data_IF_696965201726
#
_entry.id   IF_696965201726
#
_cell.length_a   1.000
_cell.length_b   1.000
_cell.length_c   1.000
_cell.angle_alpha   90.00
_cell.angle_beta   90.00
_cell.angle_gamma   90.00
#
_symmetry.space_group_name_H-M   'P 1'
#
loop_
_entity.id
_entity.type
_entity.pdbx_description
1 polymer ?
#
# COMPACT_ATOMS: atom_id res chain seq x y z
N UNK A 1 9.31 31.18 8.43
CA UNK A 1 8.72 30.83 9.68
C UNK A 1 6.74 31.04 9.13
N UNK A 2 6.27 29.79 9.71
CA UNK A 2 4.96 30.29 9.14
C UNK A 2 4.27 29.52 8.16
N UNK A 3 4.64 27.92 7.91
CA UNK A 3 3.79 27.39 6.56
C UNK A 3 3.39 26.13 7.64
N UNK A 4 3.99 25.51 8.33
CA UNK A 4 4.35 24.11 8.93
C UNK A 4 3.22 23.54 10.13
N UNK A 5 2.76 24.47 10.54
CA UNK A 5 1.61 24.80 11.79
C UNK A 5 0.09 24.41 11.52
N UNK A 6 -0.48 23.83 10.10
CA UNK A 6 -1.49 23.76 10.18
C UNK A 6 -1.70 21.89 9.43
N UNK A 7 -1.26 21.20 9.21
CA UNK A 7 -1.51 19.84 8.11
C UNK A 7 -1.46 18.87 9.45
N UNK A 8 -2.31 18.85 10.47
CA UNK A 8 -2.87 18.13 11.41
C UNK A 8 -3.18 17.00 11.12
N UNK A 9 -4.12 16.77 10.03
CA UNK A 9 -5.32 16.40 9.50
C UNK A 9 -5.20 16.05 7.98
N UNK A 10 -4.11 15.34 7.52
CA UNK A 10 -4.11 14.71 5.96
C UNK A 10 -2.64 14.43 6.00
N UNK A 11 -2.60 13.12 6.39
CA UNK A 11 -1.18 12.66 6.04
C UNK A 11 -1.73 11.45 4.71
N UNK A 12 -0.47 11.27 3.49
CA UNK A 12 -0.60 9.93 3.13
C UNK A 12 -0.97 10.71 1.91
N UNK A 13 -0.94 11.46 1.50
CA UNK A 13 -0.86 11.62 -0.47
C UNK A 13 0.79 12.41 -0.83
N UNK A 14 1.16 11.89 -1.87
CA UNK A 14 2.55 12.28 -2.59
C UNK A 14 3.90 11.56 -2.28
N UNK A 15 4.15 10.25 -2.47
CA UNK A 15 5.43 10.05 -2.40
C UNK A 15 6.47 9.99 -4.00
N UNK A 16 5.88 10.45 -5.25
CA UNK A 16 6.70 10.07 -6.36
C UNK A 16 7.24 11.11 -6.62
N UNK A 17 7.37 12.63 -6.34
CA UNK A 17 7.80 13.59 -7.35
C UNK A 17 8.52 14.78 -6.49
N UNK A 18 9.38 14.49 -5.04
CA UNK A 18 10.45 14.87 -5.24
C UNK A 18 11.81 14.75 -4.84
N UNK A 19 11.73 13.84 -6.64
CA UNK A 19 12.61 13.13 -7.06
C UNK A 19 13.08 13.85 -8.34
N UNK A 20 14.29 14.52 -8.40
CA UNK A 20 14.85 14.72 -9.72
C UNK A 20 15.06 16.45 -9.81
N UNK A 21 15.80 17.28 -9.69
CA UNK A 21 16.71 18.64 -9.88
C UNK A 21 16.64 19.80 -9.45
N UNK A 22 16.08 19.91 -7.98
CA UNK A 22 16.53 21.15 -7.58
C UNK A 22 15.72 22.78 -8.22
N UNK A 23 14.59 22.09 -9.23
CA UNK A 23 13.95 22.96 -10.30
C UNK A 23 12.35 22.80 -9.35
N UNK A 24 11.35 23.70 -9.38
CA UNK A 24 10.43 23.60 -8.98
C UNK A 24 9.66 23.15 -9.82
N UNK A 25 9.85 21.70 -10.19
CA UNK A 25 8.65 20.96 -10.74
C UNK A 25 7.52 21.20 -10.61
N UNK A 26 6.44 21.91 -11.31
CA UNK A 26 4.77 21.95 -10.89
C UNK A 26 4.84 20.65 -11.37
N UNK A 27 3.98 19.70 -10.02
CA UNK A 27 3.65 18.44 -10.68
C UNK A 27 2.34 18.15 -11.67
N UNK A 28 2.66 18.52 -12.88
CA UNK A 28 1.44 18.79 -14.16
C UNK A 28 2.27 17.93 -15.12
N UNK A 29 3.55 17.66 -15.00
CA UNK A 29 3.85 17.54 -16.36
C UNK A 29 4.18 15.42 -16.46
N UNK A 30 3.79 15.47 -15.16
CA UNK A 30 3.90 13.72 -15.35
C UNK A 30 2.24 12.92 -15.15
N UNK A 31 2.04 11.99 -15.60
CA UNK A 31 0.44 11.28 -15.12
C UNK A 31 1.45 10.26 -14.41
N UNK A 32 0.38 10.11 -13.18
CA UNK A 32 0.77 8.68 -11.90
C UNK A 32 -0.42 7.96 -11.73
N UNK A 33 0.01 7.24 -11.26
CA UNK A 33 -0.97 6.11 -10.25
C UNK A 33 -0.87 5.84 -9.19
N UNK A 34 -1.70 6.28 -8.05
CA UNK A 34 -1.64 6.23 -6.68
C UNK A 34 -1.86 4.80 -6.56
N UNK A 35 -1.23 3.41 -6.01
CA UNK A 35 -2.15 2.32 -5.42
C UNK A 35 -2.48 2.25 -4.39
N UNK A 36 -2.31 3.36 -3.26
CA UNK A 36 -2.37 3.18 -1.96
C UNK A 36 -2.72 4.43 -1.14
N UNK A 37 -3.68 4.56 -0.98
CA UNK A 37 -4.26 5.94 -0.57
C UNK A 37 -5.66 5.44 0.51
N UNK A 38 -5.78 6.43 1.79
CA UNK A 38 -6.84 5.71 2.99
C UNK A 38 -7.84 6.99 2.74
N UNK A 39 -9.24 6.84 3.52
CA UNK A 39 -10.30 7.45 3.73
C UNK A 39 -10.33 7.34 5.74
N UNK A 40 -10.53 8.25 5.91
CA UNK A 40 -11.12 8.40 7.82
C UNK A 40 -12.41 9.49 7.69
N UNK A 41 -11.92 10.61 7.47
CA UNK A 41 -13.09 11.64 7.47
C UNK A 41 -14.21 11.29 6.62
N UNK A 42 -14.23 10.54 6.18
CA UNK A 42 -15.38 10.28 5.26
C UNK A 42 -15.82 11.56 3.95
N UNK A 43 -17.05 12.04 3.81
CA UNK A 43 -16.75 13.13 2.90
C UNK A 43 -15.71 14.01 2.55
N UNK A 44 -15.22 14.40 3.45
CA UNK A 44 -14.24 15.25 3.75
C UNK A 44 -13.33 14.90 2.63
N UNK A 45 -12.33 13.79 3.06
CA UNK A 45 -11.35 12.74 2.46
C UNK A 45 -11.75 12.78 0.83
N UNK A 46 -12.96 12.75 0.66
CA UNK A 46 -13.50 11.92 -0.76
C UNK A 46 -13.34 14.04 -1.50
N UNK A 47 -13.73 14.62 -0.93
CA UNK A 47 -13.53 15.72 -1.82
C UNK A 47 -12.43 16.60 -1.82
N UNK A 48 -11.22 16.04 -0.66
CA UNK A 48 -9.68 16.12 -0.79
C UNK A 48 -9.05 15.61 -1.97
N UNK A 49 -9.51 14.41 -1.99
CA UNK A 49 -8.51 13.63 -3.07
C UNK A 49 -9.27 14.04 -4.50
N UNK A 50 -10.19 14.63 -4.58
CA UNK A 50 -10.88 14.92 -5.80
C UNK A 50 -9.96 16.35 -6.19
N UNK A 51 -9.71 16.93 -4.97
CA UNK A 51 -9.18 18.47 -5.53
C UNK A 51 -7.02 18.05 -5.92
N UNK A 52 -6.60 16.44 -4.85
CA UNK A 52 -5.70 16.25 -5.24
C UNK A 52 -5.23 15.71 -6.88
N UNK A 53 -6.32 14.92 -7.00
CA UNK A 53 -6.10 14.57 -8.66
C UNK A 53 -6.39 15.57 -9.55
N UNK A 54 -7.04 16.35 -9.57
CA UNK A 54 -7.42 17.68 -10.12
C UNK A 54 -6.15 18.38 -10.62
N UNK A 55 -5.30 18.68 -9.16
CA UNK A 55 -4.27 19.10 -8.76
C UNK A 55 -3.01 18.61 -9.41
N UNK A 56 -2.70 17.39 -9.31
CA UNK A 56 -1.47 16.72 -9.41
C UNK A 56 -1.76 15.42 -10.69
N UNK A 57 -2.72 15.74 -11.49
CA UNK A 57 -2.64 14.84 -12.63
C UNK A 57 -2.69 13.51 -12.22
N UNK A 58 -3.09 13.28 -11.38
CA UNK A 58 -3.25 11.96 -11.10
C UNK A 58 -4.54 11.40 -12.10
N UNK A 59 -3.89 10.04 -12.72
CA UNK A 59 -4.61 9.10 -13.72
C UNK A 59 -5.98 7.86 -13.07
N UNK A 60 -4.91 7.45 -12.15
CA UNK A 60 -5.93 6.84 -10.80
C UNK A 60 -5.37 6.85 -9.47
N UNK A 61 -6.37 6.37 -8.78
CA UNK A 61 -5.94 6.56 -7.16
C UNK A 61 -7.14 5.24 -6.86
N UNK A 62 -6.10 4.41 -5.92
CA UNK A 62 -6.44 3.31 -5.66
C UNK A 62 -6.73 3.67 -3.88
N UNK A 63 -8.23 3.98 -3.68
CA UNK A 63 -8.73 3.68 -2.49
C UNK A 63 -9.58 3.03 -1.46
N UNK A 64 -8.93 2.47 -0.02
CA UNK A 64 -9.93 1.83 0.94
C UNK A 64 -9.64 2.67 2.08
N UNK A 65 -10.58 1.75 3.34
CA UNK A 65 -10.73 2.27 4.11
C UNK A 65 -9.50 2.13 5.57
N UNK A 66 -9.51 3.13 5.98
CA UNK A 66 -7.79 3.33 6.78
C UNK A 66 -8.18 2.13 7.55
N UNK A 67 -7.05 1.35 8.43
CA UNK A 67 -7.66 0.67 9.60
C UNK A 67 -7.92 1.23 10.71
N UNK A 68 -9.05 0.73 11.34
CA UNK A 68 -10.03 1.55 12.17
C UNK A 68 -9.79 0.52 13.52
N UNK A 69 -9.49 -0.53 13.36
CA UNK A 69 -9.77 -2.22 14.75
C UNK A 69 -11.38 -1.88 14.54
N UNK A 70 -12.12 -1.23 13.71
CA UNK A 70 -13.88 -1.24 13.93
C UNK A 70 -13.87 -1.93 12.35
N UNK A 71 -14.09 -3.32 11.68
CA UNK A 71 -14.35 -3.59 10.86
C UNK A 71 -16.22 -2.91 10.13
N UNK A 72 -16.67 -2.82 10.98
CA UNK A 72 -18.42 -2.04 10.62
C UNK A 72 -17.88 -0.56 10.35
N UNK A 73 -17.15 -0.11 11.11
CA UNK A 73 -16.72 1.50 10.28
C UNK A 73 -16.20 1.23 8.69
N UNK A 74 -14.88 0.05 9.15
CA UNK A 74 -14.35 0.41 7.76
C UNK A 74 -15.02 0.07 6.16
N UNK A 75 -16.27 -1.26 6.78
CA UNK A 75 -17.16 -1.11 6.06
C UNK A 75 -17.84 -0.07 5.66
N UNK A 76 -18.20 0.23 6.27
CA UNK A 76 -19.14 1.97 5.44
C UNK A 76 -18.20 2.89 4.93
N UNK A 77 -16.80 3.09 5.37
CA UNK A 77 -15.95 3.44 4.28
C UNK A 77 -15.56 3.04 2.66
N UNK A 78 -15.71 1.66 2.81
CA UNK A 78 -15.93 0.91 1.65
C UNK A 78 -16.82 1.69 0.71
N UNK A 79 -18.11 1.83 1.51
CA UNK A 79 -19.66 2.16 0.94
C UNK A 79 -19.21 3.79 0.28
N UNK A 80 -18.46 4.38 1.37
CA UNK A 80 -18.51 5.89 0.38
C UNK A 80 -17.49 5.58 -0.84
N UNK A 81 -16.21 4.57 -0.88
CA UNK A 81 -15.31 4.85 -1.68
C UNK A 81 -15.76 4.52 -2.93
N UNK A 82 -16.55 3.70 -2.47
CA UNK A 82 -17.59 2.75 -4.25
C UNK A 82 -18.46 3.85 -4.53
N UNK A 83 -19.37 4.71 -3.53
CA UNK A 83 -20.06 5.57 -4.09
C UNK A 83 -19.41 7.12 -4.93
N UNK A 84 -17.86 7.48 -4.42
CA UNK A 84 -17.58 8.14 -4.70
C UNK A 84 -16.59 7.56 -6.39
N UNK A 85 -16.85 6.60 -6.63
CA UNK A 85 -15.84 5.77 -7.76
C UNK A 85 -16.81 5.83 -8.72
N UNK A 86 -17.90 6.40 -8.51
CA UNK A 86 -18.83 5.92 -9.41
C UNK A 86 -19.11 7.68 -10.38
N UNK A 87 -18.99 8.24 -8.98
CA UNK A 87 -19.16 9.91 -9.38
C UNK A 87 -17.62 10.27 -9.96
N UNK A 88 -16.46 9.83 -9.63
CA UNK A 88 -15.58 10.09 -10.45
C UNK A 88 -14.85 8.62 -10.94
N UNK A 89 -14.41 8.46 -12.15
CA UNK A 89 -13.49 7.10 -12.76
C UNK A 89 -12.27 6.98 -12.19
N UNK A 90 -11.57 8.37 -11.73
CA UNK A 90 -10.12 8.34 -11.35
C UNK A 90 -10.16 7.46 -9.98
N UNK A 91 -11.39 7.21 -9.80
CA UNK A 91 -11.07 6.69 -8.14
C UNK A 91 -11.31 5.17 -8.49
N UNK A 92 -10.88 4.21 -7.88
CA UNK A 92 -10.64 2.74 -7.86
C UNK A 92 -10.63 1.84 -6.48
N UNK A 93 -12.08 1.84 -5.88
CA UNK A 93 -11.81 0.91 -5.09
C UNK A 93 -11.23 -0.04 -4.41
N UNK A 94 -10.99 0.01 -3.20
CA UNK A 94 -10.10 -1.34 -2.91
C UNK A 94 -11.13 -1.56 -0.94
N UNK A 95 -11.23 -3.27 -1.75
CA UNK A 95 -11.69 -3.40 -0.26
C UNK A 95 -11.12 -3.89 1.32
N UNK A 96 -11.52 -3.11 1.72
CA UNK A 96 -11.06 -3.51 3.51
C UNK A 96 -11.22 -3.95 4.37
N UNK A 97 -12.71 -2.93 4.45
CA UNK A 97 -13.94 -3.42 6.19
C UNK A 97 -14.48 -4.85 6.04
N UNK A 98 -13.05 -5.85 6.31
CA UNK A 98 -13.45 -6.83 7.23
C UNK A 98 -12.06 -7.27 8.14
N UNK A 99 -12.29 -8.02 9.06
CA UNK A 99 -11.15 -8.70 10.09
C UNK A 99 -10.46 -9.80 9.68
N UNK A 100 -8.91 -10.06 9.35
CA UNK A 100 -8.47 -10.58 8.98
C UNK A 100 -8.53 -11.79 9.97
N UNK A 101 -8.67 -11.80 11.27
CA UNK A 101 -8.97 -12.82 12.30
C UNK A 101 -10.70 -13.42 12.59
N UNK A 102 -10.98 -13.31 11.86
CA UNK A 102 -12.65 -13.78 11.46
C UNK A 102 -12.81 -15.18 10.71
N UNK A 103 -13.23 -15.89 10.79
CA UNK A 103 -13.35 -17.24 10.29
C UNK A 103 -14.59 -16.86 8.67
N UNK A 104 -14.76 -15.84 9.11
CA UNK A 104 -16.28 -15.46 7.83
C UNK A 104 -15.50 -14.60 6.92
N UNK A 105 -14.44 -13.95 7.22
CA UNK A 105 -13.99 -12.91 6.15
C UNK A 105 -13.73 -13.23 4.84
N UNK A 106 -13.56 -14.53 4.61
CA UNK A 106 -13.29 -15.33 3.13
C UNK A 106 -14.59 -15.16 2.31
N UNK A 107 -15.82 -15.56 3.14
CA UNK A 107 -17.03 -15.82 2.65
C UNK A 107 -17.53 -14.62 2.52
N UNK A 108 -17.33 -13.30 3.43
CA UNK A 108 -17.38 -12.08 3.04
C UNK A 108 -17.26 -11.57 1.94
N UNK A 109 -15.51 -11.50 1.58
CA UNK A 109 -14.71 -10.95 0.60
C UNK A 109 -15.49 -11.48 -0.52
N UNK A 110 -15.77 -12.60 -0.63
CA UNK A 110 -15.96 -13.41 -1.60
C UNK A 110 -17.70 -12.63 -2.31
N UNK A 111 -18.04 -12.73 -1.50
CA UNK A 111 -19.48 -11.79 -1.32
C UNK A 111 -19.20 -10.43 -2.23
N UNK A 112 -18.41 -9.58 -1.58
CA UNK A 112 -18.38 -8.21 -1.83
C UNK A 112 -17.46 -8.25 -3.44
N UNK A 113 -16.60 -8.93 -3.65
CA UNK A 113 -16.11 -9.29 -5.15
C UNK A 113 -17.35 -9.69 -6.32
N UNK A 114 -17.92 -10.55 -5.69
CA UNK A 114 -19.47 -11.12 -6.44
C UNK A 114 -19.86 -9.54 -7.04
N UNK A 115 -19.93 -8.72 -6.11
CA UNK A 115 -20.63 -6.97 -7.03
C UNK A 115 -19.87 -6.61 -7.52
N UNK A 116 -18.42 -6.72 -7.82
CA UNK A 116 -17.52 -5.84 -8.98
C UNK A 116 -17.31 -4.84 -9.06
N UNK A 117 -17.81 -4.06 -7.78
CA UNK A 117 -17.92 -2.40 -7.22
C UNK A 117 -16.20 -2.54 -6.99
N UNK A 118 -15.39 -3.85 -6.40
CA UNK A 118 -13.87 -3.47 -5.87
C UNK A 118 -13.09 -4.09 -6.84
N UNK A 119 -12.17 -3.15 -6.89
CA UNK A 119 -11.03 -3.54 -7.96
C UNK A 119 -9.55 -4.17 -7.11
N UNK A 120 -9.57 -4.25 -5.91
CA UNK A 120 -8.42 -4.67 -5.09
C UNK A 120 -8.83 -4.55 -3.33
N UNK A 121 -7.98 -5.53 -2.87
CA UNK A 121 -7.86 -5.76 -1.86
C UNK A 121 -6.90 -5.11 -0.49
N UNK A 122 -7.13 -4.60 0.41
CA UNK A 122 -6.34 -4.03 0.93
C UNK A 122 -6.49 -2.51 1.30
N UNK A 123 -5.69 -2.24 2.35
CA UNK A 123 -3.92 -2.48 2.80
C UNK A 123 -4.34 -3.79 3.39
N UNK A 124 -4.17 -4.81 3.34
CA UNK A 124 -3.67 -6.10 4.85
C UNK A 124 -3.06 -5.77 5.71
N UNK A 125 -3.17 -5.18 6.66
CA UNK A 125 -1.92 -5.39 7.71
C UNK A 125 -1.76 -6.95 8.31
N UNK A 126 -0.51 -7.02 7.34
CA UNK A 126 0.01 -8.97 8.05
C UNK A 126 1.19 -8.98 9.39
N UNK A 127 1.87 -8.00 8.84
CA UNK A 127 2.67 -8.15 9.26
C UNK A 127 3.74 -6.22 9.28
N UNK A 128 3.03 -5.95 10.53
CA UNK A 128 3.39 -4.22 11.58
C UNK A 128 1.73 -4.12 12.11
N UNK A 129 2.72 -2.22 12.73
CA UNK A 129 1.85 -2.29 13.78
C UNK A 129 1.07 -2.82 14.76
N UNK A 130 2.16 -3.98 15.22
CA UNK A 130 2.02 -4.81 16.60
C UNK A 130 1.12 -6.12 15.82
N UNK A 131 0.62 -6.07 14.53
CA UNK A 131 0.34 -7.47 13.75
C UNK A 131 1.29 -8.04 13.29
N UNK A 132 1.68 -9.02 13.49
CA UNK A 132 2.13 -10.77 13.35
C UNK A 132 0.90 -12.06 13.13
N UNK A 133 0.21 -12.01 11.18
CA UNK A 133 -0.89 -13.05 10.42
C UNK A 133 0.13 -13.94 10.52
N UNK A 134 1.24 -13.31 9.54
CA UNK A 134 2.10 -13.72 8.69
C UNK A 134 1.35 -14.40 7.07
N UNK A 135 2.46 -13.77 6.31
CA UNK A 135 2.03 -14.10 4.81
C UNK A 135 1.44 -15.30 4.05
N UNK A 136 1.76 -16.31 4.95
CA UNK A 136 0.95 -17.63 4.60
C UNK A 136 0.56 -18.29 5.36
N UNK A 137 -0.24 -17.82 6.23
CA UNK A 137 -1.49 -18.15 7.18
C UNK A 137 -2.63 -18.71 6.39
N UNK A 138 -3.10 -19.12 6.80
CA UNK A 138 -4.79 -20.50 5.88
C UNK A 138 -5.35 -19.03 5.58
N UNK A 139 -6.06 -18.35 6.38
CA UNK A 139 -6.75 -17.14 5.86
C UNK A 139 -5.99 -15.93 4.83
N UNK A 140 -5.02 -15.43 5.10
CA UNK A 140 -3.93 -15.05 3.86
C UNK A 140 -3.96 -15.95 3.01
N UNK A 141 -3.68 -16.97 2.49
CA UNK A 141 -3.35 -17.52 1.19
C UNK A 141 -5.10 -17.71 0.70
N UNK A 142 -6.45 -18.22 1.73
CA UNK A 142 -7.83 -18.69 0.64
C UNK A 142 -7.79 -16.79 -0.23
N UNK A 143 -7.53 -15.82 1.10
CA UNK A 143 -7.88 -14.58 0.16
C UNK A 143 -6.91 -14.40 -1.23
N UNK A 144 -5.59 -14.58 -1.30
CA UNK A 144 -4.75 -14.37 -2.52
C UNK A 144 -5.30 -15.43 -3.20
N UNK A 145 -5.68 -16.51 -3.22
CA UNK A 145 -6.53 -17.38 -4.30
C UNK A 145 -7.64 -17.26 -4.70
N UNK A 146 -8.32 -16.26 -3.57
CA UNK A 146 -9.77 -15.39 -4.32
C UNK A 146 -9.58 -14.51 -4.78
N UNK A 147 -8.45 -13.59 -4.46
CA UNK A 147 -8.46 -12.11 -5.26
C UNK A 147 -7.65 -13.02 -6.75
N UNK A 148 -6.97 -14.03 -7.30
CA UNK A 148 -6.67 -14.20 -8.28
C UNK A 148 -7.47 -14.93 -9.17
N UNK A 149 -8.38 -15.31 -8.51
CA UNK A 149 -9.50 -16.08 -9.11
C UNK A 149 -10.74 -14.27 -9.72
N UNK A 150 -10.41 -13.95 -9.61
CA UNK A 150 -11.36 -12.47 -9.42
C UNK A 150 -10.15 -11.23 -10.42
N UNK A 151 -8.72 -11.62 -10.45
CA UNK A 151 -7.84 -10.87 -11.08
C UNK A 151 -7.43 -9.40 -10.38
N UNK A 152 -7.42 -9.17 -9.40
CA UNK A 152 -7.48 -8.27 -8.66
C UNK A 152 -6.00 -8.14 -7.66
N UNK A 153 -5.84 -7.35 -7.49
CA UNK A 153 -4.48 -6.88 -6.97
C UNK A 153 -5.04 -7.41 -4.97
N UNK A 154 -3.55 -7.69 -4.19
CA UNK A 154 -3.80 -7.85 -3.08
C UNK A 154 -2.50 -6.81 -2.68
N UNK A 155 -2.89 -5.41 -1.81
CA UNK A 155 -2.15 -4.72 -1.04
C UNK A 155 -1.98 -5.13 0.28
N UNK A 156 -0.80 -5.27 0.68
CA UNK A 156 0.18 -5.73 1.92
C UNK A 156 0.53 -4.81 2.37
N UNK A 157 0.29 -4.41 4.02
CA UNK A 157 1.24 -3.34 4.82
C UNK A 157 2.40 -5.25 5.57
N UNK A 158 3.19 -5.14 4.86
CA UNK A 158 4.22 -6.00 5.32
C UNK A 158 5.60 -5.69 5.83
N UNK A 159 6.65 -6.15 6.72
CA UNK A 159 7.92 -5.71 6.79
C UNK A 159 8.87 -6.44 6.43
N UNK A 160 9.90 -6.12 5.19
CA UNK A 160 11.07 -6.67 4.83
C UNK A 160 12.45 -6.00 5.77
N UNK A 161 13.19 -6.57 6.19
CA UNK A 161 14.45 -6.24 5.92
C UNK A 161 14.64 -5.87 7.77
N UNK A 162 13.60 -5.43 8.38
CA UNK A 162 13.69 -4.25 9.79
C UNK A 162 14.21 -5.09 10.46
N UNK A 163 15.44 -4.72 11.22
CA UNK A 163 15.53 -5.59 12.65
C UNK A 163 15.17 -5.23 13.78
N UNK A 164 13.92 -3.99 13.96
CA UNK A 164 13.48 -4.47 15.08
C UNK A 164 12.73 -5.59 15.80
N UNK A 165 12.86 -5.56 16.74
CA UNK A 165 12.16 -6.56 17.57
C UNK A 165 10.26 -6.52 17.41
N UNK A 166 10.02 -5.62 17.48
CA UNK A 166 8.60 -5.05 17.59
C UNK A 166 8.22 -5.53 15.97
N UNK A 167 8.59 -5.42 15.17
CA UNK A 167 8.54 -5.35 13.40
C UNK A 167 9.16 -6.22 12.86
N UNK A 168 9.45 -7.15 13.26
CA UNK A 168 10.76 -7.67 12.23
C UNK A 168 10.77 -8.16 10.93
N UNK A 169 11.54 -7.99 10.50
CA UNK A 169 11.43 -8.30 8.50
C UNK A 169 12.47 -9.00 8.04
N UNK A 170 13.05 -10.56 9.13
CA UNK A 170 13.90 -11.15 9.16
C UNK A 170 13.53 -12.94 8.10
N UNK A 171 14.45 -13.73 8.49
CA UNK A 171 14.39 -14.46 7.21
C UNK A 171 13.00 -15.47 6.98
N UNK A 172 12.48 -15.59 8.63
CA UNK A 172 11.17 -16.11 8.60
C UNK A 172 9.74 -15.43 7.78
N UNK A 173 9.65 -14.40 7.94
CA UNK A 173 8.69 -13.52 7.31
C UNK A 173 8.95 -13.14 5.68
N UNK A 174 10.03 -13.51 5.48
CA UNK A 174 10.62 -13.06 3.99
C UNK A 174 10.18 -14.69 3.79
N UNK A 175 10.62 -15.86 4.17
CA UNK A 175 10.26 -16.89 3.89
C UNK A 175 8.24 -17.48 3.79
N UNK A 176 7.75 -16.45 4.47
CA UNK A 176 5.96 -16.66 4.33
C UNK A 176 5.99 -15.55 3.14
N UNK A 177 6.67 -14.57 2.51
CA UNK A 177 5.93 -14.06 2.02
C UNK A 177 6.74 -14.69 0.40
N UNK A 178 7.38 -15.40 0.53
CA UNK A 178 8.15 -16.19 -0.70
C UNK A 178 6.86 -17.54 -1.02
N UNK A 179 6.18 -18.26 0.27
CA UNK A 179 5.67 -19.13 0.02
C UNK A 179 4.15 -18.47 -0.38
N UNK A 180 3.49 -17.54 -0.17
CA UNK A 180 2.25 -17.01 -0.51
C UNK A 180 2.89 -16.37 -2.07
N UNK A 181 3.74 -16.08 -2.87
CA UNK A 181 4.14 -15.65 -3.94
C UNK A 181 4.25 -17.00 -4.78
N UNK A 182 5.10 -17.97 -4.13
CA UNK A 182 5.34 -19.46 -5.18
C UNK A 182 4.11 -19.78 -5.36
N UNK A 183 3.09 -20.04 -4.17
CA UNK A 183 1.42 -20.89 -3.99
C UNK A 183 0.14 -20.03 -4.80
N UNK A 184 0.51 -18.50 -5.03
CA UNK A 184 -0.29 -17.93 -5.62
C UNK A 184 0.41 -17.10 -6.35
N UNK A 185 0.48 -18.00 -7.84
CA UNK A 185 1.26 -16.81 -8.98
C UNK A 185 0.29 -16.28 -9.69
N UNK A 186 -0.83 -16.54 -9.54
CA UNK A 186 -1.80 -15.97 -10.63
C UNK A 186 -2.75 -14.94 -9.83
N UNK A 187 -2.26 -14.39 -8.71
CA UNK A 187 -2.46 -13.29 -8.05
C UNK A 187 -1.54 -12.15 -7.56
N UNK A 188 -1.50 -10.88 -8.20
CA UNK A 188 -0.69 -9.95 -7.99
C UNK A 188 -0.75 -9.11 -6.57
N UNK A 189 0.37 -9.31 -5.87
CA UNK A 189 0.47 -9.10 -4.32
C UNK A 189 1.42 -7.56 -4.31
N UNK A 190 0.55 -6.46 -3.76
CA UNK A 190 2.09 -5.62 -4.03
C UNK A 190 2.21 -5.34 -2.20
N UNK A 191 3.58 -4.98 -1.65
CA UNK A 191 3.70 -4.68 -1.05
C UNK A 191 4.36 -3.27 -0.09
N UNK A 192 3.59 -2.57 0.32
CA UNK A 192 3.19 -1.11 0.58
C UNK A 192 4.71 -0.49 1.03
N UNK A 193 5.06 0.46 0.96
CA UNK A 193 6.18 0.83 2.02
C UNK A 193 7.38 0.45 1.27
N UNK A 194 7.98 -0.16 0.02
CA UNK A 194 8.83 -1.20 -0.27
C UNK A 194 8.95 -2.19 0.95
N UNK A 195 7.68 -2.31 1.51
CA UNK A 195 8.40 -3.14 2.59
C UNK A 195 9.45 -2.91 3.90
N UNK A 196 8.92 -1.55 3.85
CA UNK A 196 10.33 -0.85 5.17
C UNK A 196 9.24 -0.98 6.07
N UNK A 197 10.09 -1.08 6.95
CA UNK A 197 9.58 -1.28 8.71
C UNK A 197 10.50 -0.65 9.30
N UNK A 198 9.94 -0.24 10.58
CA UNK A 198 11.32 0.43 11.42
C UNK A 198 12.04 0.71 11.19
N UNK A 199 13.36 1.11 11.73
CA UNK A 199 14.69 0.96 11.62
C UNK A 199 15.53 -0.06 13.28
N UNK A 200 16.77 -0.58 12.38
CA UNK A 200 17.49 -0.34 11.87
C UNK A 200 17.18 -1.11 10.92
N UNK A 201 17.24 -1.09 9.39
CA UNK A 201 17.38 -2.16 8.47
C UNK A 201 18.35 -3.22 8.06
N UNK A 202 18.56 -4.45 7.89
CA UNK A 202 19.48 -5.41 7.41
C UNK A 202 20.08 -4.72 6.31
N UNK A 203 21.44 -4.76 6.29
CA UNK A 203 22.26 -4.63 5.36
C UNK A 203 22.34 -4.90 4.02
N UNK A 204 21.65 -6.02 3.70
CA UNK A 204 20.96 -6.85 2.88
C UNK A 204 19.81 -6.63 2.39
N UNK A 205 19.31 -5.54 3.12
CA UNK A 205 17.76 -5.33 2.55
C UNK A 205 17.22 -4.58 1.12
N UNK A 206 18.11 -3.79 0.52
CA UNK A 206 18.39 -3.64 -0.90
C UNK A 206 18.42 -5.17 -2.06
N UNK A 207 19.40 -5.82 -1.80
CA UNK A 207 19.46 -7.06 -1.96
C UNK A 207 18.13 -8.36 -2.68
N UNK A 208 17.82 -7.84 -0.77
CA UNK A 208 16.73 -8.95 -0.17
C UNK A 208 15.54 -8.73 -1.56
N UNK A 209 14.91 -7.31 -1.52
CA UNK A 209 14.11 -6.55 -2.21
C UNK A 209 14.45 -6.96 -3.93
N UNK A 210 15.97 -6.71 -4.23
CA UNK A 210 16.19 -7.09 -5.98
C UNK A 210 15.87 -8.76 -6.40
N UNK A 211 16.11 -9.53 -5.31
CA UNK A 211 16.30 -11.43 -5.35
C UNK A 211 14.41 -11.52 -5.54
N UNK A 212 14.03 -10.50 -4.60
CA UNK A 212 12.26 -11.10 -4.44
C UNK A 212 11.44 -10.34 -5.74
N UNK A 213 11.67 -9.29 -6.43
CA UNK A 213 11.85 -8.49 -8.00
C UNK A 213 12.00 -9.51 -8.95
N UNK A 214 13.18 -10.04 -9.09
CA UNK A 214 13.50 -10.89 -9.79
C UNK A 214 13.34 -12.51 -10.14
N UNK A 215 12.88 -12.97 -9.43
CA UNK A 215 11.87 -14.18 -8.90
C UNK A 215 10.68 -14.25 -9.04
N UNK A 216 10.13 -13.21 -8.38
CA UNK A 216 8.76 -13.00 -8.44
C UNK A 216 7.98 -12.14 -9.16
N UNK A 217 7.45 -12.89 -10.63
CA UNK A 217 7.05 -11.64 -11.28
C UNK A 217 5.39 -10.77 -11.03
N UNK A 218 4.68 -12.00 -9.62
CA UNK A 218 3.56 -10.91 -9.47
C UNK A 218 3.66 -10.38 -7.95
N UNK A 219 4.89 -10.02 -7.77
CA UNK A 219 5.57 -8.73 -6.73
C UNK A 219 5.55 -7.34 -6.95
N UNK A 220 4.89 -6.73 -6.53
CA UNK A 220 5.06 -5.35 -6.79
C UNK A 220 5.17 -4.80 -5.51
N UNK A 221 6.46 -3.83 -5.45
CA UNK A 221 6.34 -2.57 -4.10
C UNK A 221 5.80 -1.04 -4.42
N UNK A 222 4.95 -0.34 -3.58
CA UNK A 222 5.00 0.97 -3.53
C UNK A 222 5.50 1.69 -2.57
N UNK A 223 5.54 3.38 -3.00
CA UNK A 223 6.41 3.91 -2.19
C UNK A 223 5.59 4.69 -1.03
N UNK A 224 4.45 4.37 -1.54
CA UNK A 224 3.61 5.60 -0.78
C UNK A 224 3.95 5.85 0.91
N UNK A 225 3.43 7.32 1.24
CA UNK A 225 3.83 7.05 2.79
C UNK A 225 5.23 7.12 3.11
N UNK A 226 6.09 7.07 2.32
CA UNK A 226 7.36 7.07 2.82
C UNK A 226 8.01 8.38 3.25
N UNK A 227 7.51 9.44 2.39
CA UNK A 227 8.34 11.08 2.62
C UNK A 227 9.05 11.24 3.60
N UNK A 228 9.14 11.11 4.95
CA UNK A 228 9.83 11.15 6.13
C UNK A 228 11.10 10.24 6.11
N UNK A 229 11.30 9.16 5.44
CA UNK A 229 11.75 7.98 5.82
C UNK A 229 12.60 8.20 4.14
N UNK A 230 12.32 8.72 3.37
CA UNK A 230 13.21 8.81 2.10
C UNK A 230 14.45 9.99 2.18
N UNK A 231 13.48 11.13 3.13
CA UNK A 231 14.41 12.47 3.03
C UNK A 231 14.34 13.28 4.58
N UNK A 232 15.06 13.49 4.82
CA UNK A 232 15.65 14.21 5.89
C UNK A 232 16.52 15.79 5.44
N UNK A 233 15.96 16.73 6.39
CA UNK A 233 16.45 17.98 5.87
C UNK A 233 17.06 18.39 4.53
N UNK A 234 16.27 17.96 3.80
CA UNK A 234 16.21 18.18 2.09
C UNK A 234 17.20 17.31 1.62
N UNK A 235 18.17 16.38 2.09
CA UNK A 235 18.63 14.98 1.74
C UNK A 235 18.39 13.76 1.96
N UNK A 236 18.98 13.11 1.31
CA UNK A 236 18.39 11.65 0.79
C UNK A 236 18.50 11.11 2.39
N UNK A 237 18.07 10.05 2.91
CA UNK A 237 18.22 9.29 4.09
C UNK A 237 19.43 7.85 3.06
N UNK A 238 19.68 6.76 4.20
CA UNK A 238 20.66 5.73 3.70
C UNK A 238 19.37 4.88 2.58
N UNK A 239 18.11 4.76 3.62
CA UNK A 239 16.97 4.10 2.77
C UNK A 239 16.13 5.02 1.66
N UNK A 240 16.51 6.04 1.26
CA UNK A 240 16.28 7.17 0.68
C UNK A 240 17.04 6.46 -0.58
N UNK A 241 18.22 6.51 -0.47
CA UNK A 241 19.27 6.26 -1.66
C UNK A 241 19.15 4.74 -1.85
N UNK A 242 19.05 3.90 -1.04
CA UNK A 242 18.69 2.51 -1.60
C UNK A 242 17.14 2.06 -2.26
N UNK A 243 16.40 2.59 -1.93
CA UNK A 243 14.91 3.00 -2.64
C UNK A 243 15.17 3.00 -3.86
N UNK A 244 15.82 4.64 -4.36
CA UNK A 244 15.65 5.08 -5.40
C UNK A 244 16.80 4.05 -5.99
N UNK A 245 17.98 3.63 -5.70
CA UNK A 245 18.75 2.62 -6.80
C UNK A 245 17.68 1.41 -7.19
N UNK A 246 16.67 0.85 -6.24
CA UNK A 246 15.84 0.09 -6.58
C UNK A 246 14.82 0.44 -7.92
N UNK A 247 14.13 1.54 -7.97
CA UNK A 247 13.30 2.18 -8.73
C UNK A 247 13.73 2.07 -10.11
N UNK A 248 14.89 2.59 -10.01
CA UNK A 248 15.83 3.05 -11.08
C UNK A 248 16.36 1.54 -11.81
N UNK A 249 16.10 0.52 -10.88
CA UNK A 249 16.56 -0.81 -11.57
C UNK A 249 15.47 -1.60 -12.32
N UNK A 250 14.48 -1.31 -11.69
CA UNK A 250 12.39 -1.91 -11.28
C UNK A 250 11.70 -0.48 -11.59
N UNK A 251 11.56 0.06 -12.59
CA UNK A 251 10.66 1.33 -12.26
C UNK A 251 9.42 0.57 -13.12
N UNK A 252 8.84 -0.41 -13.66
CA UNK A 252 7.71 -1.02 -13.02
C UNK A 252 6.97 -1.15 -12.26
#
# INVERSE_FOLDING_TARGET
MNMLKKAAGIIFVLCCVFLFTGQNIKERDYKFIDIHSHIFKQDQDIREINELIRENNIEYICLSAFYSNSPKQDGKLDEIIVEASQKNNHIVPFLRGFELTDKNSVEYIKQMLATNRFKGIGELIVNGHGIRLGADSPIMMDIYKLAGQYKIPVLLHFTIGSLSKNEPGGEREINQLKKALEQNPNTTIIVAHCGAGPQPHAENYQKTIEILLEKYPNLFFDIAGMHIDLYKNNELTELGKIIINVIKKYPD
#
